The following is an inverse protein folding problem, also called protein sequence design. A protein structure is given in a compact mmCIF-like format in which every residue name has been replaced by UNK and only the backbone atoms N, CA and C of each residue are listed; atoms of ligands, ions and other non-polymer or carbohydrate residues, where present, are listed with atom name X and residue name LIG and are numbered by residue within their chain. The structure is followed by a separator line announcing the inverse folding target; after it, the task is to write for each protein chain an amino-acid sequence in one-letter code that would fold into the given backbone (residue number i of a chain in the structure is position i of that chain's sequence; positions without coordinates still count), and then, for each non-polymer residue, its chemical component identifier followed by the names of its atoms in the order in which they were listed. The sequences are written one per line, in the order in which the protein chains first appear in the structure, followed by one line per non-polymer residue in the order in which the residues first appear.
data_IF_809376678383
#
_entry.id   IF_809376678383
#
_cell.length_a   1.000
_cell.length_b   1.000
_cell.length_c   1.000
_cell.angle_alpha   90.00
_cell.angle_beta   90.00
_cell.angle_gamma   90.00
#
_symmetry.space_group_name_H-M   'P 1'
#
loop_
_entity.id
_entity.type
_entity.pdbx_description
1 polymer ?
#
# COMPACT_ATOMS: atom_id res chain seq x y z
N UNK A 1 14.66 -2.34 -5.82
CA UNK A 1 15.09 -1.65 -7.50
C UNK A 1 15.63 -2.44 -8.68
N UNK A 2 16.42 -3.10 -8.71
CA UNK A 2 17.50 -3.74 -9.99
C UNK A 2 16.48 -4.47 -10.55
N UNK A 3 15.51 -5.30 -9.69
CA UNK A 3 14.57 -5.88 -10.57
C UNK A 3 13.68 -5.76 -11.69
N UNK A 4 13.17 -4.70 -10.87
CA UNK A 4 12.09 -3.69 -11.71
C UNK A 4 13.00 -3.21 -13.22
N UNK A 5 14.20 -2.87 -13.11
CA UNK A 5 14.27 -2.07 -14.01
C UNK A 5 14.55 -3.61 -15.47
N UNK A 6 15.11 -4.67 -14.80
CA UNK A 6 15.57 -6.01 -15.62
C UNK A 6 13.95 -6.61 -16.00
N UNK A 7 12.89 -6.37 -15.10
CA UNK A 7 11.42 -6.96 -15.56
C UNK A 7 10.89 -6.06 -16.21
N UNK A 8 11.05 -4.88 -16.09
CA UNK A 8 10.54 -3.54 -17.47
C UNK A 8 11.00 -3.65 -18.95
N UNK A 9 12.65 -3.78 -19.02
CA UNK A 9 13.49 -4.36 -19.66
C UNK A 9 13.00 -5.67 -20.62
N UNK A 10 12.98 -6.73 -19.67
CA UNK A 10 12.78 -8.07 -20.15
C UNK A 10 11.38 -7.64 -21.32
N UNK A 11 10.14 -7.16 -20.48
CA UNK A 11 9.08 -7.03 -20.97
C UNK A 11 8.94 -6.14 -22.18
N UNK A 12 9.76 -5.11 -22.19
CA UNK A 12 9.91 -5.01 -23.36
C UNK A 12 10.08 -5.23 -24.75
N UNK A 13 11.70 -6.18 -24.63
CA UNK A 13 11.74 -6.98 -25.49
C UNK A 13 10.93 -7.87 -25.40
N UNK A 14 10.22 -8.98 -25.17
CA UNK A 14 9.24 -9.92 -25.10
C UNK A 14 8.31 -8.97 -26.17
N UNK A 15 7.33 -8.26 -25.36
CA UNK A 15 6.99 -7.76 -26.58
C UNK A 15 7.09 -7.16 -27.75
N UNK A 16 7.93 -6.29 -28.21
CA UNK A 16 8.95 -5.83 -29.31
C UNK A 16 9.12 -7.07 -29.90
N UNK A 17 9.72 -8.03 -29.27
CA UNK A 17 10.23 -9.45 -30.21
C UNK A 17 9.17 -10.16 -30.52
N UNK A 18 7.68 -10.14 -29.91
CA UNK A 18 6.89 -10.85 -30.13
C UNK A 18 5.88 -9.86 -31.80
N UNK A 19 6.00 -8.86 -31.53
CA UNK A 19 5.85 -7.88 -32.62
C UNK A 19 6.40 -7.94 -33.94
N UNK A 20 8.00 -8.06 -33.54
CA UNK A 20 8.55 -8.29 -34.77
C UNK A 20 8.56 -9.52 -35.21
N UNK A 21 8.11 -10.44 -35.03
CA UNK A 21 8.09 -11.74 -35.05
C UNK A 21 6.92 -11.78 -35.58
N UNK A 22 5.79 -11.31 -35.44
CA UNK A 22 4.43 -11.42 -35.98
C UNK A 22 4.05 -10.35 -37.10
N UNK A 23 5.38 -8.96 -37.30
CA UNK A 23 5.68 -8.27 -38.50
C UNK A 23 6.04 -9.57 -39.80
N UNK A 24 7.33 -10.06 -39.47
CA UNK A 24 7.94 -10.87 -40.29
C UNK A 24 7.00 -12.03 -40.73
N UNK A 25 5.84 -12.81 -40.08
CA UNK A 25 5.08 -13.58 -40.45
C UNK A 25 4.27 -13.54 -41.14
N UNK A 26 3.64 -11.77 -41.21
CA UNK A 26 2.77 -11.52 -41.86
C UNK A 26 3.34 -10.96 -43.34
N UNK A 27 4.73 -10.91 -43.80
CA UNK A 27 5.06 -10.54 -44.68
C UNK A 27 5.29 -9.10 -44.49
N UNK A 28 5.46 -8.76 -43.68
CA UNK A 28 5.44 -7.03 -43.49
C UNK A 28 4.48 -6.08 -43.80
N UNK A 29 3.32 -6.68 -43.98
CA UNK A 29 2.10 -5.79 -43.76
C UNK A 29 2.06 -4.91 -42.87
N UNK A 30 2.60 -5.33 -41.17
CA UNK A 30 1.66 -4.30 -40.64
C UNK A 30 3.43 -3.12 -40.65
N UNK A 31 3.05 -1.81 -40.00
CA UNK A 31 3.75 -0.15 -39.96
C UNK A 31 5.01 -0.46 -39.20
N UNK A 32 6.15 -0.29 -39.56
CA UNK A 32 7.59 0.15 -39.06
C UNK A 32 7.45 0.58 -37.54
N UNK A 33 6.14 1.31 -37.02
CA UNK A 33 6.12 1.64 -35.73
C UNK A 33 5.46 0.85 -34.70
N UNK A 34 4.74 -0.37 -35.24
CA UNK A 34 4.19 -1.01 -34.19
C UNK A 34 5.08 -2.19 -33.36
N UNK A 35 6.33 -2.02 -33.77
CA UNK A 35 7.65 -2.73 -32.77
C UNK A 35 7.90 -2.09 -31.66
N UNK A 36 8.32 -0.60 -31.97
CA UNK A 36 8.63 0.19 -30.78
C UNK A 36 6.93 0.87 -29.82
N UNK A 37 6.17 0.36 -30.64
CA UNK A 37 5.05 0.68 -29.73
C UNK A 37 4.34 -0.50 -28.85
N UNK A 38 4.61 -1.54 -29.15
CA UNK A 38 4.74 -2.87 -28.43
C UNK A 38 5.48 -3.02 -27.38
N UNK A 39 6.74 -2.68 -28.02
CA UNK A 39 7.77 -2.22 -26.76
C UNK A 39 7.26 -1.51 -25.79
N UNK A 40 7.20 -0.42 -26.07
CA UNK A 40 6.38 0.78 -24.87
C UNK A 40 5.78 0.21 -24.01
N UNK A 41 4.55 -0.16 -25.05
CA UNK A 41 3.39 -1.28 -24.59
C UNK A 41 3.41 -2.04 -23.41
N UNK A 42 4.06 -2.73 -23.38
CA UNK A 42 5.11 -3.86 -22.66
C UNK A 42 5.97 -3.53 -21.36
N UNK A 43 6.29 -2.16 -21.57
CA UNK A 43 6.89 -1.15 -20.37
C UNK A 43 6.31 -0.80 -19.89
N UNK A 44 5.25 -0.50 -19.89
CA UNK A 44 4.21 0.06 -19.59
C UNK A 44 3.13 -0.80 -18.89
N UNK A 45 2.95 -2.06 -19.86
CA UNK A 45 1.79 -2.77 -18.95
C UNK A 45 2.41 -3.42 -17.65
N UNK A 46 4.03 -3.72 -17.67
CA UNK A 46 4.71 -3.96 -16.66
C UNK A 46 4.52 -3.31 -15.39
N UNK A 47 4.69 -1.86 -15.47
CA UNK A 47 4.81 -0.81 -14.39
C UNK A 47 3.35 -0.52 -14.28
N UNK A 48 2.19 -0.76 -14.63
CA UNK A 48 0.55 -1.03 -14.26
C UNK A 48 0.79 -2.22 -13.35
N UNK A 49 1.07 -3.30 -13.71
CA UNK A 49 1.13 -4.31 -13.31
C UNK A 49 1.60 -4.45 -11.60
N UNK A 50 2.83 -4.02 -11.40
CA UNK A 50 3.66 -4.05 -10.49
C UNK A 50 2.55 -2.75 -9.40
N UNK A 51 2.24 -1.86 -9.79
CA UNK A 51 1.25 -0.89 -9.46
C UNK A 51 -0.30 -1.96 -8.84
N UNK A 52 -0.65 -2.88 -9.55
CA UNK A 52 -1.50 -3.21 -8.66
C UNK A 52 -1.03 -4.54 -7.43
N UNK A 53 -0.06 -4.87 -7.88
CA UNK A 53 0.22 -6.53 -7.10
C UNK A 53 0.80 -6.13 -6.00
N UNK A 54 1.51 -5.12 -5.64
CA UNK A 54 2.12 -4.49 -4.44
C UNK A 54 1.38 -4.93 -3.17
N UNK A 55 -0.03 -4.24 -3.22
CA UNK A 55 -0.83 -4.38 -2.06
C UNK A 55 -1.38 -5.88 -1.97
N UNK A 56 -1.67 -6.78 -2.65
CA UNK A 56 -2.15 -8.18 -2.39
C UNK A 56 -0.49 -8.66 -2.12
N UNK A 57 0.36 -8.55 -2.58
CA UNK A 57 2.03 -9.09 -2.18
C UNK A 57 2.20 -8.82 -1.00
N UNK A 58 1.97 -6.98 -0.13
CA UNK A 58 2.34 -6.81 1.01
C UNK A 58 1.44 -7.44 2.17
N UNK A 59 0.00 -7.77 1.71
CA UNK A 59 -1.12 -8.16 2.55
C UNK A 59 -0.62 -9.57 2.74
N UNK A 60 0.30 -10.64 1.83
CA UNK A 60 0.00 -12.05 1.95
C UNK A 60 1.47 -12.15 2.99
N UNK A 61 2.11 -11.19 3.14
CA UNK A 61 3.19 -11.01 4.27
C UNK A 61 2.94 -10.85 5.35
N UNK A 62 1.50 -9.95 6.10
CA UNK A 62 1.19 -9.60 6.88
C UNK A 62 0.94 -10.68 8.05
N UNK A 63 0.93 -11.20 9.35
CA UNK A 63 1.02 -11.93 10.24
C UNK A 63 -0.20 -12.26 10.35
N UNK A 64 -0.70 -13.50 10.45
CA UNK A 64 -2.37 -14.18 11.04
C UNK A 64 -3.28 -13.13 11.94
N UNK A 65 -4.25 -12.41 11.59
CA UNK A 65 -4.60 -11.89 13.05
C UNK A 65 -4.58 -10.01 12.74
N UNK A 66 -3.78 -9.96 11.70
CA UNK A 66 -3.27 -8.24 10.74
C UNK A 66 -4.63 -7.80 10.02
N UNK A 67 -5.38 -6.91 10.94
CA UNK A 67 -6.73 -6.30 10.42
C UNK A 67 -6.29 -5.08 9.55
N UNK A 68 -6.20 -4.81 7.97
CA UNK A 68 -6.33 -3.32 7.61
C UNK A 68 -7.61 -2.51 7.38
N UNK A 69 -7.39 -1.71 8.55
CA UNK A 69 -8.00 -0.53 8.48
C UNK A 69 -8.36 0.82 7.82
N UNK A 70 -7.45 1.05 6.72
CA UNK A 70 -7.78 2.04 6.21
C UNK A 70 -6.72 1.29 4.20
N UNK A 71 -6.88 1.92 3.13
CA UNK A 71 -6.76 1.92 1.93
C UNK A 71 -6.68 3.33 1.04
N UNK A 72 -5.52 3.51 0.79
CA UNK A 72 -5.48 5.02 0.27
C UNK A 72 -5.12 4.66 -1.61
N UNK A 73 -6.19 5.57 -1.90
CA UNK A 73 -5.40 5.08 -3.59
C UNK A 73 -4.98 6.23 -4.10
N UNK A 74 -4.34 6.31 -4.90
CA UNK A 74 -3.51 7.96 -5.19
C UNK A 74 -3.36 7.59 -6.60
N UNK A 75 -3.92 8.96 -7.55
CA UNK A 75 -3.75 9.31 -9.05
C UNK A 75 -2.61 10.23 -9.33
N UNK A 76 -1.63 9.84 -10.04
CA UNK A 76 -0.49 10.22 -10.81
C UNK A 76 -0.40 10.92 -12.22
N UNK A 77 0.19 12.16 -12.56
CA UNK A 77 0.01 12.27 -13.83
C UNK A 77 0.64 11.44 -14.89
N UNK A 78 1.77 10.41 -14.29
CA UNK A 78 2.77 10.15 -14.50
C UNK A 78 2.60 8.71 -14.72
N UNK A 79 0.80 8.24 -14.50
CA UNK A 79 0.47 7.13 -13.75
C UNK A 79 -0.72 7.21 -14.91
N UNK A 80 -0.88 7.04 -16.40
CA UNK A 80 -2.01 7.02 -16.75
C UNK A 80 -3.27 5.95 -16.48
N UNK A 81 -2.92 5.14 -16.41
CA UNK A 81 -3.45 4.41 -15.77
C UNK A 81 -4.40 4.29 -14.23
N UNK A 82 -4.09 4.97 -13.69
CA UNK A 82 -4.43 5.65 -12.39
C UNK A 82 -5.37 6.22 -12.42
N UNK A 83 -5.55 7.03 -13.68
CA UNK A 83 -6.99 7.85 -14.15
C UNK A 83 -7.85 7.18 -14.44
N UNK A 84 -8.09 5.56 -14.72
CA UNK A 84 -8.76 4.67 -15.24
C UNK A 84 -9.28 3.95 -13.63
N UNK A 85 -8.12 3.68 -13.25
CA UNK A 85 -8.29 2.55 -11.75
C UNK A 85 -7.23 3.05 -11.01
N UNK A 86 -7.14 3.81 -9.63
CA UNK A 86 -6.27 4.25 -8.82
C UNK A 86 -5.76 3.09 -8.30
N UNK A 87 -4.55 3.02 -8.14
CA UNK A 87 -4.06 1.57 -7.19
C UNK A 87 -3.60 1.91 -6.09
N UNK A 88 -3.51 1.17 -4.82
CA UNK A 88 -3.81 0.96 -3.36
C UNK A 88 -1.82 1.80 -3.59
N UNK A 89 -1.88 2.74 -2.79
CA UNK A 89 -0.34 3.24 -2.62
C UNK A 89 0.11 3.28 -1.07
N UNK A 90 -1.20 3.63 -0.13
CA UNK A 90 -0.74 3.23 0.93
C UNK A 90 -1.60 2.50 1.53
N UNK A 91 -1.36 2.07 3.15
CA UNK A 91 -2.87 1.10 3.60
C UNK A 91 -2.32 1.17 5.18
N UNK A 92 -2.93 1.00 6.30
CA UNK A 92 -2.68 0.94 7.39
C UNK A 92 -3.33 -0.17 7.91
N UNK A 93 -2.67 -0.94 8.94
CA UNK A 93 -2.99 -2.26 9.45
C UNK A 93 -2.86 -2.28 11.04
N UNK A 94 -3.26 -2.70 12.16
CA UNK A 94 -3.66 -3.37 13.14
C UNK A 94 -3.05 -4.36 13.09
N UNK A 95 -2.26 -5.18 14.32
CA UNK A 95 -1.84 -6.02 14.23
C UNK A 95 -2.79 -7.11 15.63
N UNK A 96 -3.67 -6.38 15.94
CA UNK A 96 -4.75 -6.77 17.11
C UNK A 96 -4.24 -7.10 18.34
N UNK A 97 -3.34 -6.65 18.59
CA UNK A 97 -2.18 -6.13 19.68
C UNK A 97 -2.22 -5.17 20.56
N UNK A 98 -2.94 -5.53 21.61
CA UNK A 98 -3.15 -3.97 22.58
C UNK A 98 -2.63 -4.56 24.13
N UNK A 99 -2.47 -3.20 24.45
CA UNK A 99 -2.70 -3.79 25.96
C UNK A 99 -3.39 -2.74 26.86
N UNK A 100 -3.80 -2.98 28.24
CA UNK A 100 -4.26 -2.41 28.75
C UNK A 100 -4.09 -2.17 29.79
N UNK A 101 -4.43 -0.32 30.25
CA UNK A 101 -4.01 0.21 31.74
C UNK A 101 -5.17 0.85 32.56
N UNK A 102 -5.63 0.39 33.96
CA UNK A 102 -6.38 0.95 34.48
C UNK A 102 -5.80 2.49 34.78
N UNK A 103 -6.11 3.70 34.77
CA UNK A 103 -5.21 4.90 35.13
C UNK A 103 -6.73 5.84 35.62
N UNK A 104 -6.51 6.19 37.00
CA UNK A 104 -7.52 7.47 37.42
C UNK A 104 -9.01 6.75 37.39
N UNK A 105 -9.58 5.26 37.18
CA UNK A 105 -10.50 4.87 36.88
C UNK A 105 -11.07 5.13 35.46
N UNK A 106 -10.22 5.11 34.59
CA UNK A 106 -10.46 4.78 33.09
C UNK A 106 -9.64 3.84 33.00
N UNK A 107 -10.27 3.14 31.84
CA UNK A 107 -9.90 1.88 31.30
C UNK A 107 -8.49 2.31 29.64
N UNK A 108 -7.73 2.75 29.61
CA UNK A 108 -6.68 3.29 28.39
C UNK A 108 -6.44 2.05 27.91
N UNK A 109 -6.08 1.78 26.67
CA UNK A 109 -5.48 1.23 25.62
C UNK A 109 -4.72 1.64 24.68
N UNK A 110 -3.41 0.77 24.60
CA UNK A 110 -2.18 1.12 23.96
C UNK A 110 -1.85 0.20 22.95
N UNK A 111 -2.19 0.68 21.37
CA UNK A 111 -2.07 -0.32 20.85
C UNK A 111 -0.76 0.35 19.26
N UNK A 112 -0.25 -0.71 18.21
CA UNK A 112 0.19 0.19 17.76
C UNK A 112 -0.43 0.20 15.51
N UNK A 113 -0.17 1.19 15.53
CA UNK A 113 -0.86 1.65 13.93
C UNK A 113 0.10 0.67 12.64
N UNK A 114 0.26 0.13 11.69
CA UNK A 114 1.72 0.01 10.77
C UNK A 114 1.41 0.43 9.21
N UNK A 115 1.65 2.25 9.12
CA UNK A 115 1.27 2.55 7.53
C UNK A 115 2.36 1.87 6.88
N UNK A 116 1.68 1.31 5.72
CA UNK A 116 2.79 1.38 4.96
C UNK A 116 2.78 1.79 3.73
N UNK A 117 3.98 2.45 3.20
CA UNK A 117 3.85 3.33 1.96
C UNK A 117 4.52 2.31 0.67
N UNK A 118 4.15 2.82 -0.55
CA UNK A 118 4.41 2.51 -1.79
C UNK A 118 5.59 3.41 -2.05
N UNK A 119 6.68 3.38 -1.84
CA UNK A 119 7.72 4.33 -1.74
C UNK A 119 8.90 3.22 -2.10
N UNK A 120 9.95 3.77 -3.08
CA UNK A 120 11.23 2.57 -3.21
C UNK A 120 12.36 2.79 -2.16
N UNK A 121 11.81 3.18 -1.08
CA UNK A 121 12.65 3.04 0.22
C UNK A 121 11.89 2.02 1.39
N UNK A 122 10.37 1.81 1.02
CA UNK A 122 9.86 0.62 1.88
C UNK A 122 9.37 1.37 3.28
N UNK A 123 9.54 2.46 3.68
CA UNK A 123 9.46 2.80 4.72
C UNK A 123 8.42 2.68 5.39
N UNK A 124 8.14 1.81 6.54
CA UNK A 124 7.02 1.12 7.58
C UNK A 124 7.57 2.45 8.33
N UNK A 125 6.20 3.29 8.50
CA UNK A 125 6.05 4.09 9.52
C UNK A 125 4.90 2.77 10.71
N UNK A 126 5.92 3.02 11.97
CA UNK A 126 4.95 2.36 12.96
C UNK A 126 4.22 4.06 13.76
N UNK A 127 3.38 3.70 13.89
CA UNK A 127 2.70 4.81 15.14
C UNK A 127 2.19 4.50 16.49
N UNK A 128 2.53 4.71 17.96
CA UNK A 128 1.93 3.73 18.46
C UNK A 128 0.70 5.14 19.34
N UNK A 129 -0.60 4.67 19.18
CA UNK A 129 -1.94 5.60 19.88
C UNK A 129 -2.20 4.79 21.19
N UNK A 130 -2.86 5.46 21.97
CA UNK A 130 -3.24 5.33 23.37
C UNK A 130 -5.14 5.97 23.04
N UNK A 131 -5.71 4.54 23.48
CA UNK A 131 -7.04 5.15 23.23
C UNK A 131 -7.58 4.65 24.21
N UNK A 132 -8.39 6.17 25.25
CA UNK A 132 -9.58 5.97 26.29
C UNK A 132 -11.08 5.57 25.66
N UNK A 133 -10.95 4.55 26.38
CA UNK A 133 -12.16 3.49 26.09
C UNK A 133 -13.88 4.35 26.64
N UNK A 134 -13.75 4.98 27.61
CA UNK A 134 -14.69 5.95 28.17
C UNK A 134 -15.08 7.31 27.42
N UNK A 135 -14.12 8.06 26.97
CA UNK A 135 -14.29 9.28 26.11
C UNK A 135 -14.05 9.43 24.86
N UNK A 136 -13.63 7.45 24.59
CA UNK A 136 -13.56 7.37 22.76
C UNK A 136 -12.39 8.54 21.81
N UNK A 137 -11.59 8.69 22.76
CA UNK A 137 -10.30 10.07 22.39
C UNK A 137 -9.26 9.09 22.14
N UNK A 138 -8.67 9.25 21.29
CA UNK A 138 -7.24 8.85 21.26
C UNK A 138 -5.84 10.05 20.67
N UNK A 139 -4.69 9.53 21.22
CA UNK A 139 -4.13 10.34 20.55
C UNK A 139 -2.66 9.36 20.51
N UNK A 140 -1.92 9.81 19.09
CA UNK A 140 -0.41 9.70 19.16
C UNK A 140 0.20 9.70 20.04
N UNK A 141 1.45 8.88 20.67
CA UNK A 141 2.76 9.02 21.46
C UNK A 141 3.94 8.08 21.07
N UNK A 142 4.99 8.98 21.57
CA UNK A 142 6.44 7.73 20.86
C UNK A 142 6.33 7.22 22.13
N UNK A 143 6.70 6.08 21.80
CA UNK A 143 6.48 4.66 22.52
C UNK A 143 8.15 4.31 23.01
N UNK A 144 8.87 5.55 23.27
CA UNK A 144 10.30 4.91 24.26
C UNK A 144 9.79 6.49 24.84
N UNK A 145 9.43 7.50 24.43
CA UNK A 145 9.77 8.46 25.81
C UNK A 145 8.40 8.65 26.36
N UNK A 146 7.31 7.90 25.78
CA UNK A 146 5.73 8.00 26.60
C UNK A 146 5.10 9.23 25.97
N UNK A 147 5.78 10.08 25.33
CA UNK A 147 5.45 11.61 25.12
C UNK A 147 4.32 11.81 23.57
N UNK A 148 3.30 12.87 24.13
CA UNK A 148 1.94 12.74 23.31
C UNK A 148 3.32 13.35 21.76
N UNK A 149 2.49 12.90 20.41
CA UNK A 149 3.07 13.67 19.44
C UNK A 149 2.31 14.02 18.58
N UNK A 150 1.25 14.03 18.32
CA UNK A 150 0.16 14.59 17.89
C UNK A 150 -1.36 14.89 18.53
N UNK A 151 -2.26 15.98 18.14
CA UNK A 151 -3.28 16.25 18.75
C UNK A 151 -4.63 14.44 19.40
N UNK A 152 -4.97 15.29 19.95
CA UNK A 152 -6.12 14.48 20.60
C UNK A 152 -7.29 14.15 19.37
N UNK A 153 -7.31 12.76 18.91
CA UNK A 153 -8.85 12.31 18.05
C UNK A 153 -9.58 11.93 19.13
N UNK A 154 -10.83 12.16 18.53
CA UNK A 154 -12.08 11.36 18.44
C UNK A 154 -12.36 10.46 17.38
N UNK A 155 -12.59 8.89 17.78
CA UNK A 155 -12.72 7.32 17.64
C UNK A 155 -14.10 6.94 17.33
N UNK A 156 -14.84 6.52 16.10
CA UNK A 156 -15.66 6.57 16.22
C UNK A 156 -15.71 4.89 16.90
N UNK A 157 -16.98 4.74 17.73
CA UNK A 157 -17.08 2.91 18.45
C UNK A 157 -17.59 1.95 16.99
N UNK A 158 -17.79 2.21 16.05
CA UNK A 158 -17.13 1.79 14.87
C UNK A 158 -16.06 1.01 14.28
N UNK A 159 -15.06 1.84 14.60
CA UNK A 159 -14.02 1.54 14.25
C UNK A 159 -13.19 -0.08 14.78
N UNK A 160 -12.96 -0.53 13.79
CA UNK A 160 -12.19 -2.05 14.35
C UNK A 160 -11.63 -1.71 15.55
N UNK A 161 -10.41 -1.22 15.90
CA UNK A 161 -9.78 -0.88 17.35
C UNK A 161 -10.62 -0.59 18.29
N UNK A 162 -11.56 -0.05 18.08
CA UNK A 162 -12.50 -0.03 19.19
C UNK A 162 -13.53 -1.05 19.96
N UNK A 163 -14.01 -1.79 18.66
CA UNK A 163 -14.62 -2.87 18.63
C UNK A 163 -13.55 -3.88 19.56
N UNK A 164 -12.28 -4.42 18.66
CA UNK A 164 -11.39 -5.22 19.29
C UNK A 164 -10.87 -4.81 20.64
N UNK A 165 -10.82 -3.50 20.96
CA UNK A 165 -10.01 -3.05 22.44
C UNK A 165 -10.83 -2.78 23.75
N UNK A 166 -12.06 -2.23 23.22
CA UNK A 166 -12.59 -1.48 24.34
C UNK A 166 -14.00 -2.48 24.60
N UNK A 167 -14.38 -3.18 23.59
CA UNK A 167 -15.74 -4.36 23.94
C UNK A 167 -15.56 -5.56 24.57
#
# INVERSE_FOLDING_TARGET
MIWHLVGVLVMGLCLGGLAFFVRKATRNRLAKWWIPASAAAGMLGYLAYYDYDWYDFKRSQLPEGTVVVHEERGRSLLKPWSYLHPAVNAFVALDGKHSTRLQDGQRLVEYFEYRFHKDPLERLETQAYVLNCETQERVAFDAKDGRPTGPVEGISTESAIFRSACR
#
